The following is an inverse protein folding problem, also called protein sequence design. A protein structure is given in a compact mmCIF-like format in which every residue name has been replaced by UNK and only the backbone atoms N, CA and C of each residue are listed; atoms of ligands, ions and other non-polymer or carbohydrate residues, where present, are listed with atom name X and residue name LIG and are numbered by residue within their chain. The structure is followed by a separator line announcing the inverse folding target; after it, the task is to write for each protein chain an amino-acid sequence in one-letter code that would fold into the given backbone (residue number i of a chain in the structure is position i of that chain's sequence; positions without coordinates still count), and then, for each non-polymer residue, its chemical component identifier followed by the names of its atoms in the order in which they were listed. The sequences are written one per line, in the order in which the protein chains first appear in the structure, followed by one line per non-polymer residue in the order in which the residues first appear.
data_IF_045802622054
#
_entry.id   IF_045802622054
#
_cell.length_a   1.000
_cell.length_b   1.000
_cell.length_c   1.000
_cell.angle_alpha   90.00
_cell.angle_beta   90.00
_cell.angle_gamma   90.00
#
_symmetry.space_group_name_H-M   'P 1'
#
loop_
_entity.id
_entity.type
_entity.pdbx_description
1 polymer ?
#
# COMPACT_ATOMS: atom_id res chain seq x y z
N UNK A 1 -3.63 -9.03 -13.27
CA UNK A 1 -4.41 -8.28 -11.69
C UNK A 1 -5.05 -7.12 -12.16
N UNK A 2 -6.11 -7.39 -11.39
CA UNK A 2 -7.10 -5.81 -10.93
C UNK A 2 -6.79 -5.10 -10.30
N UNK A 3 -6.29 -3.80 -10.44
CA UNK A 3 -6.59 -2.77 -9.37
C UNK A 3 -7.40 -1.50 -9.15
N UNK A 4 -8.69 -1.47 -7.76
CA UNK A 4 -9.21 -0.76 -7.92
C UNK A 4 -9.24 0.14 -7.32
N UNK A 5 -8.60 1.73 -7.25
CA UNK A 5 -8.66 2.45 -6.37
C UNK A 5 -10.02 2.78 -5.51
N UNK A 6 -10.22 2.75 -4.42
CA UNK A 6 -11.39 2.64 -3.48
C UNK A 6 -12.02 4.50 -3.53
N UNK A 7 -10.78 4.91 -2.51
CA UNK A 7 -10.88 5.86 -2.11
C UNK A 7 -9.84 6.26 -0.54
N UNK A 8 -9.41 7.28 -0.87
CA UNK A 8 -8.33 7.75 -0.21
C UNK A 8 -6.84 6.68 -0.32
N UNK A 9 -6.31 6.29 0.82
CA UNK A 9 -5.33 5.12 0.71
C UNK A 9 -5.99 4.06 0.85
N UNK A 10 -7.26 3.45 0.50
CA UNK A 10 -7.97 2.28 0.17
C UNK A 10 -7.82 1.89 -1.19
N UNK A 11 -7.71 0.82 -1.39
CA UNK A 11 -7.02 -0.05 -2.76
C UNK A 11 -7.82 -1.27 -2.61
N UNK A 12 -8.49 -2.02 -3.58
CA UNK A 12 -8.64 -3.61 -3.59
C UNK A 12 -7.73 -4.15 -5.00
N UNK A 13 -6.99 -5.13 -4.86
CA UNK A 13 -6.26 -5.71 -5.68
C UNK A 13 -6.70 -7.01 -6.00
N UNK A 14 -7.38 -7.40 -6.92
CA UNK A 14 -7.80 -8.87 -7.24
C UNK A 14 -6.49 -9.15 -8.20
N UNK A 15 -6.37 -10.63 -7.75
CA UNK A 15 -5.42 -11.70 -8.51
C UNK A 15 -6.37 -12.49 -9.09
N UNK A 16 -5.87 -14.31 -9.63
CA UNK A 16 -6.66 -14.84 -9.90
C UNK A 16 -6.97 -16.01 -9.05
N UNK A 17 -6.66 -15.76 -7.95
CA UNK A 17 -6.63 -16.66 -6.58
C UNK A 17 -7.23 -15.81 -4.93
N UNK A 18 -6.65 -14.65 -5.03
CA UNK A 18 -6.69 -13.95 -4.00
C UNK A 18 -7.84 -12.23 -4.07
N UNK A 19 -8.00 -11.78 -3.32
CA UNK A 19 -8.51 -10.39 -3.05
C UNK A 19 -7.17 -9.55 -1.66
N UNK A 20 -7.01 -8.65 -2.33
CA UNK A 20 -6.13 -8.15 -1.45
C UNK A 20 -6.87 -6.23 -1.01
N UNK A 21 -7.58 -6.29 0.30
CA UNK A 21 -7.79 -4.86 0.01
C UNK A 21 -7.07 -4.29 1.26
N UNK A 22 -6.94 -3.23 0.67
CA UNK A 22 -6.09 -2.23 1.73
C UNK A 22 -6.20 -0.91 2.52
N UNK A 23 -6.65 -0.60 3.54
CA UNK A 23 -7.11 0.52 4.38
C UNK A 23 -8.21 1.26 3.49
N UNK A 24 -9.16 -0.22 3.92
CA UNK A 24 -10.54 0.27 3.64
C UNK A 24 -11.36 0.96 4.41
N UNK A 25 -11.45 2.45 4.55
CA UNK A 25 -11.77 3.68 5.78
C UNK A 25 -12.99 3.52 5.04
N UNK A 26 -13.15 3.90 4.13
CA UNK A 26 -14.03 4.92 3.48
C UNK A 26 -14.55 4.34 2.15
N UNK A 27 -15.47 4.48 1.07
CA UNK A 27 -15.79 4.35 -0.22
C UNK A 27 -16.53 3.19 -0.51
N UNK A 28 -16.89 2.65 -1.65
CA UNK A 28 -17.67 1.49 -1.92
C UNK A 28 -16.88 0.71 -2.63
N UNK A 29 -17.09 -0.60 -2.09
CA UNK A 29 -16.46 -1.87 -2.32
C UNK A 29 -17.00 -2.47 -3.72
N UNK A 30 -16.40 -2.78 -4.86
CA UNK A 30 -17.12 -3.53 -6.15
C UNK A 30 -17.27 -4.88 -5.48
N UNK A 31 -18.39 -5.54 -6.29
CA UNK A 31 -18.61 -7.03 -5.55
C UNK A 31 -17.29 -7.88 -5.79
N UNK A 32 -17.53 -8.70 -4.64
CA UNK A 32 -16.21 -9.17 -4.23
C UNK A 32 -16.22 -10.86 -4.65
N UNK A 33 -15.64 -11.69 -4.83
CA UNK A 33 -15.40 -13.08 -5.36
C UNK A 33 -15.22 -13.92 -4.08
N UNK A 34 -16.42 -14.66 -3.60
CA UNK A 34 -16.54 -15.50 -2.63
C UNK A 34 -15.54 -16.36 -2.25
N UNK A 35 -15.61 -16.99 -3.93
CA UNK A 35 -14.61 -18.02 -3.85
C UNK A 35 -12.93 -18.02 -3.55
N UNK A 36 -12.62 -16.53 -3.34
CA UNK A 36 -11.05 -16.00 -3.47
C UNK A 36 -11.03 -16.15 -2.00
N UNK A 37 -9.79 -16.26 -1.19
CA UNK A 37 -9.48 -15.37 -0.20
C UNK A 37 -9.20 -14.08 0.14
N UNK A 38 -9.67 -13.58 1.37
CA UNK A 38 -9.60 -12.33 0.93
C UNK A 38 -9.14 -11.82 2.43
N UNK A 39 -7.69 -11.49 2.20
CA UNK A 39 -6.59 -10.52 3.26
C UNK A 39 -7.25 -8.85 2.54
N UNK A 40 -7.70 -8.22 4.47
CA UNK A 40 -7.85 -7.14 4.42
C UNK A 40 -6.61 -6.70 5.79
N UNK A 41 -5.47 -5.45 5.09
CA UNK A 41 -4.40 -4.82 5.23
C UNK A 41 -5.22 -3.53 6.03
N UNK A 42 -4.59 -3.59 7.12
CA UNK A 42 -4.86 -2.12 7.72
C UNK A 42 -3.28 -1.31 8.16
N UNK A 43 -2.96 -0.51 7.93
CA UNK A 43 -1.66 -0.15 8.38
C UNK A 43 -1.34 0.67 9.13
N UNK A 44 -2.41 1.15 9.98
CA UNK A 44 -2.46 1.89 10.81
C UNK A 44 -4.24 2.52 11.98
N UNK A 45 -4.22 2.80 12.57
CA UNK A 45 -5.37 2.90 13.59
C UNK A 45 -6.22 4.30 12.92
N UNK A 46 -5.74 5.13 12.30
CA UNK A 46 -6.64 6.37 12.37
C UNK A 46 -7.66 6.38 11.15
N UNK A 47 -8.55 7.01 11.42
CA UNK A 47 -10.32 6.75 10.73
C UNK A 47 -10.37 7.07 9.49
N UNK A 48 -9.22 7.39 8.56
CA UNK A 48 -9.07 7.42 7.60
C UNK A 48 -8.52 6.30 6.94
N UNK A 49 -7.68 5.26 7.91
CA UNK A 49 -7.12 3.80 7.15
C UNK A 49 -8.03 2.90 7.78
N UNK A 50 -8.38 2.80 9.11
CA UNK A 50 -9.51 1.95 9.61
C UNK A 50 -10.64 2.34 9.93
N UNK A 51 -11.50 1.72 9.90
CA UNK A 51 -12.79 1.89 9.91
C UNK A 51 -13.41 0.45 10.37
N UNK A 52 -13.61 -0.25 11.74
CA UNK A 52 -14.58 -1.32 12.23
C UNK A 52 -15.39 -2.06 11.21
N UNK A 53 -16.09 -1.52 10.24
CA UNK A 53 -16.77 -1.81 8.98
C UNK A 53 -15.83 -3.41 7.75
N UNK A 54 -15.18 -2.98 8.65
CA UNK A 54 -13.89 -3.85 7.51
C UNK A 54 -14.14 -6.23 8.14
N UNK A 55 -14.56 -5.70 9.64
CA UNK A 55 -15.04 -7.30 10.19
C UNK A 55 -16.62 -7.60 9.49
N UNK A 56 -17.13 -6.20 9.30
CA UNK A 56 -18.72 -6.90 8.45
C UNK A 56 -18.61 -8.06 7.62
N UNK A 57 -17.21 -7.81 6.69
CA UNK A 57 -17.00 -8.28 5.52
C UNK A 57 -16.34 -9.99 6.13
N UNK A 58 -16.13 -10.14 7.30
CA UNK A 58 -16.75 -12.25 7.53
C UNK A 58 -17.55 -12.27 7.63
N UNK A 59 -18.92 -12.05 7.42
CA UNK A 59 -20.32 -12.50 7.44
C UNK A 59 -20.47 -12.70 6.12
N UNK A 60 -19.86 -12.33 4.78
CA UNK A 60 -19.72 -13.10 3.83
C UNK A 60 -19.02 -13.67 2.87
N UNK A 61 -17.56 -13.69 3.49
CA UNK A 61 -16.21 -14.38 3.30
C UNK A 61 -15.95 -14.87 4.47
N UNK A 62 -16.14 -16.25 4.22
CA UNK A 62 -15.46 -17.27 5.09
C UNK A 62 -13.71 -17.56 4.41
N UNK A 63 -13.40 -17.37 4.04
CA UNK A 63 -12.10 -17.21 4.03
C UNK A 63 -10.92 -15.84 3.88
N UNK A 64 -11.56 -15.05 5.28
CA UNK A 64 -10.94 -13.51 5.63
C UNK A 64 -10.16 -14.07 6.16
N UNK A 65 -9.23 -12.95 5.93
CA UNK A 65 -7.97 -12.40 7.02
C UNK A 65 -7.69 -11.01 7.52
N UNK A 66 -7.46 -10.87 8.36
CA UNK A 66 -7.15 -9.72 8.94
C UNK A 66 -5.53 -9.49 9.28
N UNK A 67 -4.98 -8.41 8.59
CA UNK A 67 -3.55 -7.91 8.71
C UNK A 67 -3.33 -6.64 8.87
N UNK A 68 -3.23 -6.68 10.27
CA UNK A 68 -3.31 -5.55 11.18
C UNK A 68 -2.56 -4.81 11.34
N UNK A 69 -1.94 -3.42 11.46
CA UNK A 69 -0.76 -3.17 12.14
C UNK A 69 -1.17 -2.92 13.49
N UNK A 70 0.40 -3.49 14.59
CA UNK A 70 0.48 -3.68 15.79
C UNK A 70 -0.06 -2.40 16.61
N UNK A 71 -0.68 -0.92 16.08
CA UNK A 71 -1.03 -0.08 16.88
C UNK A 71 -2.41 -0.12 16.73
N UNK A 72 -2.86 -1.11 16.00
CA UNK A 72 -4.28 -2.02 16.26
C UNK A 72 -4.78 -2.28 17.61
N UNK A 73 -5.33 -2.32 18.19
CA UNK A 73 -5.31 -3.14 19.62
C UNK A 73 -6.06 -4.47 19.48
N UNK A 74 -5.93 -5.62 20.01
CA UNK A 74 -6.74 -6.62 20.03
C UNK A 74 -8.04 -6.00 20.46
N UNK A 75 -8.34 -5.09 21.38
CA UNK A 75 -9.55 -4.90 21.78
C UNK A 75 -10.71 -4.12 20.84
N UNK A 76 -10.08 -3.65 19.69
CA UNK A 76 -10.62 -2.93 18.91
C UNK A 76 -11.77 -4.64 17.61
N UNK A 77 -10.74 -5.49 17.50
CA UNK A 77 -11.89 -6.46 16.55
C UNK A 77 -12.18 -7.16 17.55
N UNK A 78 -13.16 -7.65 17.26
CA UNK A 78 -14.96 -8.41 17.40
C UNK A 78 -13.87 -9.95 17.74
N UNK A 79 -14.29 -10.39 19.33
CA UNK A 79 -13.39 -11.38 19.79
C UNK A 79 -13.65 -12.73 18.81
N UNK A 80 -14.41 -13.23 18.36
CA UNK A 80 -14.93 -13.89 17.02
C UNK A 80 -13.75 -14.45 16.32
N UNK A 81 -13.32 -12.78 15.71
CA UNK A 81 -12.26 -12.74 14.93
C UNK A 81 -10.95 -12.81 15.21
N UNK A 82 -10.66 -12.77 16.46
CA UNK A 82 -9.22 -12.93 17.21
C UNK A 82 -8.42 -14.38 16.55
N UNK A 83 -8.84 -15.27 15.58
CA UNK A 83 -7.91 -16.87 15.43
C UNK A 83 -8.37 -16.09 14.03
N UNK A 84 -8.47 -14.89 13.33
CA UNK A 84 -8.12 -14.37 11.39
C UNK A 84 -7.82 -13.25 11.94
N UNK A 85 -7.19 -12.58 12.80
CA UNK A 85 -5.89 -11.74 12.73
C UNK A 85 -5.00 -11.78 13.38
N UNK A 86 -3.95 -10.82 12.39
CA UNK A 86 -2.76 -10.81 12.74
C UNK A 86 -2.00 -9.78 12.61
N UNK A 87 -1.22 -8.90 13.98
CA UNK A 87 -0.81 -7.94 14.10
C UNK A 87 0.51 -7.58 13.89
N UNK A 88 1.10 -6.89 13.47
CA UNK A 88 2.67 -6.86 12.79
C UNK A 88 3.14 -5.50 12.68
N UNK A 89 4.07 -5.99 13.79
CA UNK A 89 5.50 -5.02 13.96
C UNK A 89 5.70 -4.53 12.69
N UNK A 90 7.07 -3.20 12.55
CA UNK A 90 7.72 -3.17 12.27
C UNK A 90 8.83 -3.94 11.64
N UNK A 91 9.62 -4.93 10.88
CA UNK A 91 10.15 -5.87 10.69
C UNK A 91 9.44 -7.19 10.90
N UNK A 92 8.48 -7.62 11.36
CA UNK A 92 7.57 -8.83 11.29
C UNK A 92 7.56 -8.80 9.37
N UNK A 93 7.29 -10.58 9.64
CA UNK A 93 7.07 -11.31 8.24
C UNK A 93 5.94 -12.56 8.74
N UNK A 94 5.36 -12.36 7.81
CA UNK A 94 3.80 -13.45 7.94
C UNK A 94 3.94 -14.47 6.59
N UNK A 95 3.33 -15.44 6.37
CA UNK A 95 3.30 -16.29 5.73
C UNK A 95 2.75 -17.43 5.46
N UNK A 96 1.58 -17.36 4.70
CA UNK A 96 0.46 -18.90 4.16
C UNK A 96 0.90 -19.31 2.92
N UNK A 97 1.25 -20.86 2.93
CA UNK A 97 1.55 -21.42 1.73
C UNK A 97 -0.02 -22.17 1.02
N UNK A 98 -0.90 -21.88 1.95
CA UNK A 98 -2.22 -22.31 1.10
C UNK A 98 -2.27 -21.46 0.00
N UNK A 99 -3.52 -21.52 -0.51
CA UNK A 99 -4.22 -20.56 -1.80
C UNK A 99 -3.44 -19.65 -2.34
N UNK A 100 -2.23 -20.10 -3.64
CA UNK A 100 -1.38 -19.46 -4.40
C UNK A 100 -0.49 -19.02 -3.22
N UNK A 101 -0.61 -19.11 -1.71
CA UNK A 101 0.98 -18.58 -1.30
C UNK A 101 0.71 -16.77 -0.88
N UNK A 102 0.81 -16.57 0.40
CA UNK A 102 1.07 -14.86 0.31
C UNK A 102 2.43 -15.03 1.74
N UNK A 103 3.04 -14.12 1.18
CA UNK A 103 4.13 -13.52 2.03
C UNK A 103 3.77 -11.81 2.27
N UNK A 104 3.98 -11.62 3.30
CA UNK A 104 3.95 -10.34 4.42
C UNK A 104 5.40 -9.80 4.92
N UNK A 105 5.65 -8.60 4.79
CA UNK A 105 6.72 -8.10 5.38
C UNK A 105 6.44 -6.78 5.78
N UNK A 106 6.42 -6.72 6.99
CA UNK A 106 6.38 -5.28 7.61
C UNK A 106 7.44 -4.46 7.45
N UNK A 107 7.10 -2.60 7.46
CA UNK A 107 8.43 -1.89 7.16
C UNK A 107 7.71 -0.38 8.18
N UNK A 108 8.79 0.16 9.02
CA UNK A 108 8.40 1.46 9.68
C UNK A 108 8.02 2.26 9.11
N UNK A 109 6.62 2.68 9.49
CA UNK A 109 6.41 4.13 8.90
C UNK A 109 7.10 5.32 9.49
N UNK A 110 6.97 6.68 8.54
CA UNK A 110 7.34 7.98 9.59
C UNK A 110 6.52 8.59 10.33
N UNK A 111 5.27 7.87 10.41
CA UNK A 111 3.92 8.40 10.85
C UNK A 111 3.55 7.12 11.46
N UNK A 112 2.26 6.75 11.65
CA UNK A 112 2.34 5.77 12.77
C UNK A 112 2.03 4.30 12.06
N UNK A 113 1.95 3.48 12.33
CA UNK A 113 2.16 1.25 12.11
C UNK A 113 3.02 1.90 11.05
N UNK A 114 2.89 0.79 9.75
CA UNK A 114 3.64 0.24 9.23
C UNK A 114 3.35 0.23 7.54
N UNK A 115 4.18 0.48 6.86
CA UNK A 115 3.76 -0.01 5.36
C UNK A 115 4.00 -1.04 5.29
N UNK A 116 3.71 -1.77 3.84
CA UNK A 116 3.36 -3.56 3.91
C UNK A 116 3.72 -4.09 2.65
N UNK A 117 5.07 -4.52 2.53
CA UNK A 117 5.25 -5.68 1.28
C UNK A 117 4.63 -6.77 1.18
N UNK A 118 3.54 -7.31 -0.31
CA UNK A 118 3.72 -8.21 -0.72
C UNK A 118 3.70 -9.13 -1.11
N UNK A 119 3.86 -10.33 -1.38
CA UNK A 119 4.39 -11.26 -2.55
C UNK A 119 3.17 -12.04 -2.35
N UNK A 120 2.40 -12.21 -3.25
CA UNK A 120 1.51 -13.24 -4.23
C UNK A 120 1.34 -13.81 -5.54
N UNK A 121 1.01 -14.76 -5.72
CA UNK A 121 0.40 -14.89 -6.93
C UNK A 121 1.43 -14.58 -8.50
N UNK A 122 2.90 -14.34 -7.81
CA UNK A 122 4.02 -13.92 -8.60
C UNK A 122 4.01 -12.32 -8.56
N UNK A 123 3.57 -11.72 -7.73
CA UNK A 123 3.25 -10.27 -7.82
C UNK A 123 3.84 -9.72 -6.74
N UNK A 124 4.95 -8.49 -6.51
CA UNK A 124 5.28 -7.91 -5.15
C UNK A 124 4.65 -6.70 -5.31
N UNK A 125 3.68 -6.49 -4.41
CA UNK A 125 3.15 -5.19 -4.08
C UNK A 125 3.46 -4.71 -2.88
N UNK A 126 3.33 -3.26 -2.71
CA UNK A 126 3.82 -2.48 -1.71
C UNK A 126 2.30 -1.40 -1.67
N UNK A 127 2.19 -0.95 -0.20
CA UNK A 127 1.42 -0.18 0.37
C UNK A 127 2.07 0.17 1.39
N UNK A 128 2.29 1.66 1.14
CA UNK A 128 3.40 2.50 2.04
C UNK A 128 2.52 2.83 3.17
N UNK A 129 0.64 2.75 3.22
CA UNK A 129 0.59 3.29 4.60
C UNK A 129 0.48 4.89 4.63
N UNK A 130 1.32 5.21 5.71
CA UNK A 130 1.39 6.80 6.17
C UNK A 130 3.00 6.67 5.89
N UNK A 131 3.67 6.02 5.57
CA UNK A 131 5.30 5.96 5.26
C UNK A 131 5.26 6.83 3.96
N UNK A 132 6.03 8.42 4.34
CA UNK A 132 5.82 9.40 3.62
C UNK A 132 7.40 10.47 3.86
N UNK A 133 7.49 11.27 3.27
CA UNK A 133 8.49 12.61 3.55
C UNK A 133 7.00 13.30 3.84
N UNK A 134 6.87 13.41 4.83
CA UNK A 134 6.02 14.39 5.65
C UNK A 134 6.46 15.29 5.77
N UNK A 135 7.10 16.23 4.99
CA UNK A 135 7.39 17.78 4.96
C UNK A 135 6.13 18.98 4.67
N UNK A 136 6.50 19.84 5.68
CA UNK A 136 5.54 21.15 5.61
C UNK A 136 6.09 22.46 5.76
N UNK A 137 5.45 23.25 4.77
CA UNK A 137 6.07 24.75 5.41
C UNK A 137 5.94 25.08 6.07
N UNK A 138 5.39 24.78 6.80
CA UNK A 138 4.76 25.64 8.76
C UNK A 138 6.09 24.93 9.70
N UNK A 139 6.44 24.01 9.35
CA UNK A 139 7.77 23.38 10.31
C UNK A 139 9.11 23.90 10.60
N UNK A 140 9.80 23.90 11.69
CA UNK A 140 10.97 24.30 11.37
C UNK A 140 11.71 23.69 10.54
N UNK A 141 13.18 24.17 9.62
CA UNK A 141 14.19 23.38 8.99
C UNK A 141 14.58 22.33 9.52
N UNK A 142 15.27 22.01 10.28
CA UNK A 142 15.46 20.96 11.27
C UNK A 142 14.49 20.01 11.49
N UNK A 143 13.21 20.21 11.98
CA UNK A 143 12.23 19.13 11.81
C UNK A 143 11.97 18.23 10.04
N UNK A 144 11.54 19.62 9.25
CA UNK A 144 11.24 18.54 7.86
C UNK A 144 13.11 17.78 7.45
N UNK A 145 13.75 18.24 7.86
CA UNK A 145 15.46 17.65 7.44
C UNK A 145 15.51 16.37 8.25
N UNK A 146 15.11 16.42 9.43
CA UNK A 146 14.83 15.05 10.32
C UNK A 146 14.41 13.95 9.53
N UNK A 147 12.82 14.56 9.39
CA UNK A 147 11.88 13.51 8.27
C UNK A 147 12.39 13.05 6.77
N UNK A 148 13.04 14.28 6.21
CA UNK A 148 13.05 13.83 4.74
C UNK A 148 14.79 12.57 5.18
N UNK A 149 15.32 12.79 6.24
CA UNK A 149 16.48 11.64 6.61
C UNK A 149 16.01 10.32 6.93
N UNK A 150 14.91 10.60 7.69
CA UNK A 150 13.94 9.48 8.27
C UNK A 150 12.98 8.48 7.41
N UNK A 151 12.55 9.00 6.50
CA UNK A 151 11.82 8.52 5.16
C UNK A 151 12.87 8.00 4.46
N UNK A 152 13.99 8.89 4.11
CA UNK A 152 15.03 8.17 3.18
C UNK A 152 15.68 7.01 3.39
N UNK A 153 15.88 7.03 4.98
CA UNK A 153 16.03 5.63 5.28
C UNK A 153 15.54 4.20 5.53
N UNK A 154 14.50 4.84 5.67
CA UNK A 154 12.97 3.56 5.74
C UNK A 154 13.57 3.07 4.26
N UNK A 155 13.41 3.73 3.05
CA UNK A 155 13.26 3.57 1.84
C UNK A 155 14.70 2.86 1.41
N UNK A 156 15.66 3.68 1.95
CA UNK A 156 17.06 2.48 1.95
C UNK A 156 16.93 1.27 2.46
N UNK A 157 16.05 0.75 3.37
CA UNK A 157 16.29 -0.45 4.15
C UNK A 157 14.99 -1.30 2.94
N UNK A 158 13.76 -1.00 2.64
CA UNK A 158 13.51 -1.43 1.67
C UNK A 158 13.92 -2.14 0.56
N UNK A 159 14.90 -1.09 -0.20
CA UNK A 159 15.37 -1.46 -0.83
C UNK A 159 16.52 -2.81 -0.69
N UNK A 160 17.33 -2.30 0.45
CA UNK A 160 18.44 -3.10 1.07
C UNK A 160 17.60 -4.54 0.87
N UNK A 161 16.61 -5.02 1.44
CA UNK A 161 16.02 -6.47 1.01
C UNK A 161 15.42 -6.72 -0.14
N UNK A 162 15.82 -6.47 -1.46
CA UNK A 162 16.31 -7.17 -2.38
C UNK A 162 14.78 -6.70 -3.13
N UNK A 163 13.59 -6.40 -2.72
CA UNK A 163 12.25 -6.23 -3.51
C UNK A 163 12.12 -5.12 -4.57
N UNK A 164 11.45 -5.74 -5.01
CA UNK A 164 11.29 -4.42 -6.68
C UNK A 164 9.22 -4.65 -6.73
N UNK A 165 8.66 -3.60 -5.81
CA UNK A 165 7.47 -3.98 -6.50
C UNK A 165 6.43 -3.53 -8.03
N UNK A 166 5.77 -4.75 -8.34
CA UNK A 166 5.62 -4.46 -9.48
C UNK A 166 4.22 -3.46 -9.31
N UNK A 167 3.96 -3.45 -8.23
CA UNK A 167 2.52 -2.26 -8.04
C UNK A 167 3.07 -1.45 -6.71
N UNK A 168 2.93 0.12 -6.37
CA UNK A 168 2.98 0.32 -4.95
C UNK A 168 2.11 1.39 -5.27
N UNK A 169 1.61 1.42 -3.75
CA UNK A 169 0.42 2.58 -3.41
C UNK A 169 1.34 3.49 -2.93
N UNK A 170 1.52 4.88 -2.78
CA UNK A 170 2.48 5.45 -2.34
C UNK A 170 1.51 7.40 -2.42
N UNK A 171 1.74 7.88 -1.22
CA UNK A 171 1.44 9.22 -0.72
C UNK A 171 1.72 9.88 -1.68
N UNK A 172 0.35 10.80 -2.33
CA UNK A 172 0.63 12.09 -2.77
C UNK A 172 -0.32 13.32 -2.49
N UNK A 173 0.34 14.15 -1.33
CA UNK A 173 -0.89 14.77 -0.30
C UNK A 173 -0.67 16.20 -0.50
N UNK A 174 -1.70 16.58 -1.48
CA UNK A 174 -1.64 18.24 -1.92
C UNK A 174 -1.38 19.14 -0.87
N UNK A 175 -1.83 18.52 0.53
CA UNK A 175 -1.97 20.10 1.58
C UNK A 175 -0.40 19.83 1.89
N UNK A 176 0.70 19.08 1.47
CA UNK A 176 2.30 19.56 1.52
C UNK A 176 2.55 20.61 0.47
N UNK A 177 1.50 21.22 -0.32
CA UNK A 177 1.67 22.37 -1.28
C UNK A 177 3.11 22.04 -2.12
N UNK A 178 3.64 23.27 -2.57
CA UNK A 178 4.80 22.79 -3.74
C UNK A 178 5.80 21.51 -3.07
N UNK A 179 5.51 20.64 -1.78
CA UNK A 179 6.40 19.84 -1.07
C UNK A 179 5.67 18.62 -1.66
N UNK A 180 4.17 18.42 -1.96
CA UNK A 180 3.64 17.71 -2.24
C UNK A 180 4.25 16.03 -2.56
N UNK A 181 5.12 16.63 -3.56
CA UNK A 181 5.81 15.47 -4.45
C UNK A 181 6.66 14.72 -4.06
N UNK A 182 7.56 15.23 -2.92
CA UNK A 182 8.58 14.78 -2.94
C UNK A 182 8.67 13.41 -1.68
N UNK A 183 7.96 12.26 -0.80
CA UNK A 183 7.53 11.73 -1.30
C UNK A 183 7.64 10.09 -1.90
N UNK A 184 6.46 11.28 -2.78
CA UNK A 184 6.69 9.58 -4.27
C UNK A 184 7.43 9.74 -4.96
N UNK A 185 8.35 10.72 -5.19
CA UNK A 185 9.96 11.55 -5.88
C UNK A 185 11.01 10.27 -5.40
N UNK A 186 11.45 10.76 -4.66
CA UNK A 186 12.10 9.56 -3.51
C UNK A 186 11.97 7.95 -3.22
N UNK A 187 10.74 7.62 -3.35
CA UNK A 187 10.10 6.78 -3.50
C UNK A 187 10.58 5.64 -4.88
N UNK A 188 10.46 6.48 -5.86
CA UNK A 188 10.43 5.93 -7.47
C UNK A 188 12.17 6.07 -7.74
N UNK A 189 12.72 6.86 -6.84
CA UNK A 189 14.35 6.82 -6.81
C UNK A 189 14.87 5.62 -6.28
N UNK A 190 14.50 5.58 -5.29
CA UNK A 190 15.50 4.95 -4.00
C UNK A 190 15.07 3.23 -4.33
N UNK A 191 13.44 3.09 -4.02
CA UNK A 191 12.92 1.89 -4.44
C UNK A 191 12.73 1.83 -5.68
N UNK A 192 11.68 2.68 -6.49
CA UNK A 192 11.15 1.92 -7.66
C UNK A 192 9.90 0.65 -7.56
N UNK A 193 9.51 1.14 -8.82
CA UNK A 193 7.83 0.07 -8.83
C UNK A 193 8.06 0.34 -10.61
N UNK A 194 7.48 -0.80 -10.97
CA UNK A 194 6.88 -0.56 -12.31
C UNK A 194 5.73 -0.22 -12.73
N UNK A 195 4.69 0.09 -11.83
CA UNK A 195 3.07 0.42 -11.47
C UNK A 195 3.47 1.40 -9.95
N UNK A 196 2.99 2.94 -10.10
CA UNK A 196 3.05 3.57 -8.77
C UNK A 196 1.31 4.37 -8.96
N UNK A 197 0.65 3.82 -7.81
CA UNK A 197 -0.70 4.21 -7.64
C UNK A 197 -0.86 5.38 -6.68
N UNK A 198 -0.82 6.32 -6.68
CA UNK A 198 -1.16 7.53 -5.67
C UNK A 198 -2.21 7.52 -4.92
N UNK A 199 -2.24 7.49 -3.32
CA UNK A 199 -3.36 7.54 -2.69
C UNK A 199 -3.00 8.65 -1.36
N UNK A 200 -3.31 8.81 -1.06
CA UNK A 200 -3.43 10.26 -0.18
C UNK A 200 -4.17 11.60 -0.25
N UNK A 201 -4.27 11.62 -1.49
CA UNK A 201 -4.82 12.93 -1.88
C UNK A 201 -5.81 13.65 -2.03
N UNK A 202 -6.70 13.08 -0.59
CA UNK A 202 -8.31 13.91 -0.16
C UNK A 202 -8.90 14.36 -1.34
N UNK A 203 -9.31 13.57 -2.17
CA UNK A 203 -9.89 13.85 -3.21
C UNK A 203 -9.46 15.10 -3.99
N UNK A 204 -8.70 15.13 -3.99
CA UNK A 204 -7.84 16.29 -4.74
C UNK A 204 -7.16 15.62 -5.78
N UNK A 205 -7.72 14.94 -7.05
CA UNK A 205 -7.13 14.53 -8.19
C UNK A 205 -6.41 15.01 -8.67
N UNK A 206 -6.36 16.24 -8.56
CA UNK A 206 -5.41 17.38 -9.77
C UNK A 206 -3.79 17.24 -9.49
N UNK A 207 -3.65 16.85 -8.02
CA UNK A 207 -2.21 16.56 -8.15
C UNK A 207 -1.72 15.53 -8.93
N UNK A 208 -2.33 14.56 -9.40
CA UNK A 208 -1.39 13.32 -10.21
C UNK A 208 -1.23 14.24 -11.64
N UNK A 209 -2.00 14.95 -12.37
CA UNK A 209 -1.30 15.79 -13.48
C UNK A 209 -0.23 16.82 -12.82
N UNK A 210 -0.75 17.37 -11.90
CA UNK A 210 0.86 18.15 -11.44
C UNK A 210 1.95 17.39 -11.04
N UNK A 211 1.90 16.49 -10.38
CA UNK A 211 2.96 15.40 -11.08
C UNK A 211 3.74 15.11 -11.87
N UNK A 212 3.15 14.83 -12.58
CA UNK A 212 3.62 14.61 -13.66
C UNK A 212 3.85 15.85 -14.98
N UNK A 213 3.72 17.03 -14.63
CA UNK A 213 4.09 18.22 -15.47
C UNK A 213 5.80 18.21 -14.44
N UNK A 214 6.39 17.94 -13.39
CA UNK A 214 7.33 18.01 -12.87
C UNK A 214 8.42 17.89 -13.45
N UNK A 215 9.42 18.15 -13.65
CA UNK A 215 11.15 18.06 -14.35
C UNK A 215 11.28 17.05 -13.60
N UNK A 216 11.19 16.58 -12.03
CA UNK A 216 11.72 15.40 -11.43
C UNK A 216 11.03 14.09 -11.71
N UNK A 217 9.34 14.32 -12.52
CA UNK A 217 8.61 12.84 -12.50
C UNK A 217 9.43 12.13 -14.23
N UNK A 218 10.12 13.28 -14.85
CA UNK A 218 10.49 12.78 -16.24
C UNK A 218 11.09 11.47 -16.59
N UNK A 219 11.65 10.80 -15.63
CA UNK A 219 12.11 9.59 -15.71
C UNK A 219 10.96 8.36 -15.49
N UNK A 220 9.98 9.01 -14.88
CA UNK A 220 8.86 7.85 -13.72
C UNK A 220 7.64 7.95 -14.25
N UNK A 221 7.18 9.08 -15.18
CA UNK A 221 5.58 9.71 -15.20
C UNK A 221 4.46 9.09 -15.60
N UNK A 222 5.13 8.07 -16.46
CA UNK A 222 4.48 7.27 -17.39
C UNK A 222 3.86 5.63 -16.55
N UNK A 223 4.72 6.01 -15.52
CA UNK A 223 4.21 5.07 -14.73
C UNK A 223 3.65 4.73 -13.02
N UNK A 224 2.92 6.85 -13.52
CA UNK A 224 2.13 6.99 -12.52
C UNK A 224 0.45 6.91 -12.95
N UNK A 225 -0.05 6.10 -12.11
CA UNK A 225 -1.61 5.80 -12.60
C UNK A 225 -2.48 7.07 -12.87
N UNK A 226 -2.59 7.28 -13.57
CA UNK A 226 -4.43 8.36 -13.86
C UNK A 226 -5.39 7.82 -13.04
N UNK A 227 -5.55 8.21 -11.70
CA UNK A 227 -6.67 8.11 -10.66
C UNK A 227 -7.31 9.42 -10.99
N UNK A 228 -8.72 9.28 -11.56
CA UNK A 228 -9.85 10.87 -11.74
C UNK A 228 -10.52 10.32 -10.75
N UNK A 229 -11.19 9.71 -10.34
CA UNK A 229 -12.57 9.28 -9.50
C UNK A 229 -12.37 7.86 -8.61
N UNK A 230 -13.44 7.95 -7.82
CA UNK A 230 -13.54 6.68 -6.56
C UNK A 230 -14.06 5.64 -7.77
N UNK A 231 -13.79 4.50 -7.39
CA UNK A 231 -14.03 3.03 -8.02
C UNK A 231 -13.56 3.04 -9.21
N UNK A 232 -12.53 3.23 -9.89
CA UNK A 232 -12.09 3.35 -11.13
C UNK A 232 -11.09 2.37 -11.10
N UNK A 233 -10.90 1.37 -11.97
CA UNK A 233 -10.26 0.11 -12.33
C UNK A 233 -9.42 0.06 -13.11
N UNK A 234 -7.97 -0.67 -13.45
CA UNK A 234 -6.74 -0.48 -13.58
C UNK A 234 -6.22 -2.63 -13.98
N UNK A 235 -5.99 -2.50 -15.51
CA UNK A 235 -5.45 -3.93 -15.73
C UNK A 235 -3.86 -4.06 -15.50
N UNK A 236 -3.43 -4.85 -14.92
CA UNK A 236 -2.17 -4.67 -14.47
C UNK A 236 -1.20 -6.41 -15.52
N UNK A 237 -0.78 -6.01 -16.61
CA UNK A 237 -0.38 -7.25 -17.25
C UNK A 237 -0.02 -8.53 -16.06
N UNK A 238 -0.64 -9.76 -16.57
CA UNK A 238 0.81 -10.46 -16.28
C UNK A 238 1.36 -10.76 -16.83
N UNK A 239 2.55 -10.73 -15.32
CA UNK A 239 4.05 -10.86 -16.12
C UNK A 239 4.42 -12.35 -16.93
N UNK A 240 4.93 -12.70 -17.81
CA UNK A 240 4.83 -14.13 -18.86
C UNK A 240 5.87 -14.65 -17.72
N UNK A 241 5.82 -15.70 -17.64
CA UNK A 241 6.15 -17.36 -16.62
C UNK A 241 7.69 -16.84 -16.49
N UNK A 242 8.50 -16.55 -16.55
CA UNK A 242 10.17 -16.27 -17.06
C UNK A 242 11.13 -15.96 -15.57
N UNK A 243 10.35 -16.26 -14.52
CA UNK A 243 10.98 -15.51 -13.26
C UNK A 243 11.22 -16.64 -12.93
N UNK A 244 10.98 -18.34 -13.04
CA UNK A 244 11.42 -19.45 -12.20
C UNK A 244 12.73 -20.40 -13.32
N UNK A 245 13.43 -19.39 -13.74
CA UNK A 245 14.69 -20.22 -14.40
C UNK A 245 15.94 -19.36 -13.50
N UNK A 246 16.52 -19.63 -12.20
CA UNK A 246 17.57 -19.32 -11.83
C UNK A 246 17.87 -20.74 -11.45
N UNK A 247 18.12 -22.22 -11.88
CA UNK A 247 19.19 -22.78 -12.11
C UNK A 247 20.54 -22.56 -12.36
N UNK A 248 21.25 -22.64 -11.26
CA UNK A 248 23.15 -22.78 -11.31
C UNK A 248 23.50 -23.63 -12.11
N UNK A 249 24.39 -24.04 -12.80
CA UNK A 249 25.31 -24.87 -13.38
C UNK A 249 26.38 -24.75 -12.57
#
# INVERSE_FOLDING_TARGET
MTITYIHHSGYLLETDQALLLFDFAEGTLPPLDPAKDLFVFVSHRREDHFSPKIFDLAATHPRIRFILSDDIWQNKVPEHLHGLSWFMDPGNVLEWKEGGGLRVTAFKSTDEGVAFMVETGGYTIYHAGDLNNWRWNGEELAWNNNMSTNYRRELEKIKASGFHPDVAMVPLDGRQEDLFYLGLDDFMRIVGAEMVFPMHFWEDFSVIPALKKLDCSAEYRDRVADIRKDGQRFCFPAFPDNRSGGETT
#
